data_IF_893725971011
#
_entry.id   IF_893725971011
#
_cell.length_a   1.000
_cell.length_b   1.000
_cell.length_c   1.000
_cell.angle_alpha   90.00
_cell.angle_beta   90.00
_cell.angle_gamma   90.00
#
_symmetry.space_group_name_H-M   'P 1'
#
loop_
_entity.id
_entity.type
_entity.pdbx_description
1 polymer ?
#
# COMPACT_ATOMS: atom_id res chain seq x y z
N UNK A 1 -5.45 -24.89 8.11
CA UNK A 1 -6.49 -24.84 8.28
C UNK A 1 -6.63 -22.93 8.58
N UNK A 2 -7.73 -22.78 7.49
CA UNK A 2 -7.77 -21.24 7.93
C UNK A 2 -9.33 -21.91 8.01
N UNK A 3 -9.76 -21.11 9.59
CA UNK A 3 -11.20 -20.92 9.66
C UNK A 3 -12.06 -19.17 9.54
N UNK A 4 -12.83 -19.47 9.21
CA UNK A 4 -14.13 -18.69 9.08
C UNK A 4 -13.98 -17.01 9.61
N UNK A 5 -12.88 -16.90 10.97
CA UNK A 5 -12.80 -15.45 11.43
C UNK A 5 -11.10 -14.93 10.47
N UNK A 6 -10.92 -15.55 9.48
CA UNK A 6 -9.64 -14.82 8.79
C UNK A 6 -10.57 -14.50 7.79
N UNK A 7 -11.51 -14.83 7.20
CA UNK A 7 -12.02 -14.09 6.25
C UNK A 7 -13.12 -13.05 6.25
N UNK A 8 -13.09 -12.53 7.83
CA UNK A 8 -14.14 -11.09 8.07
C UNK A 8 -12.50 -9.59 8.07
N UNK A 9 -11.69 -10.43 9.05
CA UNK A 9 -10.49 -9.63 9.35
C UNK A 9 -9.83 -8.66 7.64
N UNK A 10 -9.31 -10.06 6.65
CA UNK A 10 -8.92 -9.75 6.14
C UNK A 10 -10.12 -8.95 4.64
N UNK A 11 -11.19 -9.26 4.75
CA UNK A 11 -12.03 -8.58 4.00
C UNK A 11 -12.23 -7.02 4.45
N UNK A 12 -12.14 -6.51 5.60
CA UNK A 12 -12.14 -5.32 6.02
C UNK A 12 -11.51 -4.42 5.28
N UNK A 13 -10.17 -4.69 5.15
CA UNK A 13 -9.11 -3.70 4.19
C UNK A 13 -10.08 -3.79 2.95
N UNK A 14 -10.56 -4.41 2.08
CA UNK A 14 -10.94 -3.90 0.54
C UNK A 14 -12.50 -3.12 1.21
N UNK A 15 -13.35 -3.54 2.12
CA UNK A 15 -14.33 -2.99 1.69
C UNK A 15 -14.76 -1.68 3.19
N UNK A 16 -13.58 -1.65 3.95
CA UNK A 16 -14.07 -0.82 4.87
C UNK A 16 -12.79 0.06 5.05
N UNK A 17 -12.69 1.56 5.92
CA UNK A 17 -11.67 2.31 5.87
C UNK A 17 -11.23 2.15 6.90
N UNK A 18 -11.72 1.61 8.07
CA UNK A 18 -11.06 1.42 9.36
C UNK A 18 -10.72 0.06 9.59
N UNK A 19 -9.18 -0.49 9.16
CA UNK A 19 -8.68 -1.65 9.15
C UNK A 19 -7.22 -1.58 9.70
N UNK A 20 -7.14 -2.22 10.77
CA UNK A 20 -5.55 -2.28 11.60
C UNK A 20 -4.58 -2.49 10.65
N UNK A 21 -2.98 -1.69 10.90
CA UNK A 21 -2.26 -2.50 10.33
C UNK A 21 -1.22 -3.64 11.24
N UNK A 22 -0.75 -4.91 10.70
CA UNK A 22 -0.29 -5.76 11.89
C UNK A 22 1.28 -5.16 12.09
N UNK A 23 1.12 -4.90 13.40
CA UNK A 23 3.13 -4.87 13.67
C UNK A 23 4.24 -5.23 13.06
N UNK A 24 3.46 -6.74 12.55
CA UNK A 24 4.69 -7.41 11.41
C UNK A 24 5.08 -6.43 10.64
N UNK A 25 4.14 -6.46 9.09
CA UNK A 25 4.31 -5.58 7.90
C UNK A 25 4.59 -4.38 8.38
N UNK A 26 3.76 -3.69 9.62
CA UNK A 26 4.53 -2.03 9.87
C UNK A 26 6.19 -2.11 9.83
N UNK A 27 6.35 -2.91 10.94
CA UNK A 27 7.68 -3.21 11.16
C UNK A 27 9.00 -3.04 10.31
N UNK A 28 8.30 -4.33 9.45
CA UNK A 28 9.67 -4.34 8.48
C UNK A 28 9.21 -4.12 7.17
N UNK A 29 8.03 -3.48 6.93
CA UNK A 29 7.60 -2.78 5.29
C UNK A 29 7.69 -1.22 5.59
N UNK A 30 7.68 -0.67 6.33
CA UNK A 30 7.09 0.80 6.44
C UNK A 30 8.20 1.08 7.35
N UNK A 31 8.64 1.16 8.71
CA UNK A 31 9.59 1.67 9.50
C UNK A 31 10.80 0.92 9.39
N UNK A 32 10.91 0.31 8.54
CA UNK A 32 12.37 0.11 8.06
C UNK A 32 12.98 0.74 6.92
N UNK A 33 12.04 1.77 6.69
CA UNK A 33 12.27 2.48 5.02
C UNK A 33 11.66 3.50 4.91
N UNK A 34 12.11 5.04 6.27
CA UNK A 34 11.95 6.25 6.75
C UNK A 34 11.20 7.03 5.16
N UNK A 35 12.32 7.22 4.10
CA UNK A 35 12.16 7.91 3.25
C UNK A 35 10.49 7.28 2.43
N UNK A 36 10.12 5.89 2.58
CA UNK A 36 8.29 5.83 2.36
C UNK A 36 7.95 6.80 2.60
N UNK A 37 8.03 7.85 3.47
CA UNK A 37 6.90 8.33 4.07
C UNK A 37 6.50 10.11 3.19
N UNK A 38 7.94 9.70 2.08
CA UNK A 38 8.02 10.99 1.10
C UNK A 38 7.16 10.06 0.05
N UNK A 39 8.05 8.47 -0.65
CA UNK A 39 7.63 8.01 -1.94
C UNK A 39 6.54 7.47 -2.12
N UNK A 40 5.68 7.25 -1.12
CA UNK A 40 4.44 6.51 -1.03
C UNK A 40 3.28 8.10 -1.83
N UNK A 41 3.38 9.34 -0.88
CA UNK A 41 2.80 10.34 -1.42
C UNK A 41 3.17 10.35 -2.54
N UNK A 42 4.39 10.69 -3.23
CA UNK A 42 4.90 10.77 -5.01
C UNK A 42 4.15 9.36 -5.68
N UNK A 43 3.89 8.29 -5.14
CA UNK A 43 3.20 7.04 -5.85
C UNK A 43 1.87 7.64 -6.00
N UNK A 44 1.43 7.88 -5.16
CA UNK A 44 -0.28 8.41 -5.18
C UNK A 44 -0.31 10.22 -5.81
N UNK A 45 0.48 10.45 -6.13
CA UNK A 45 0.66 11.43 -6.72
C UNK A 45 0.53 11.05 -8.49
N UNK A 46 0.95 9.91 -8.53
CA UNK A 46 1.38 9.45 -10.06
C UNK A 46 0.27 8.73 -10.60
N UNK A 47 -0.49 7.83 -10.20
CA UNK A 47 -1.91 7.68 -9.73
C UNK A 47 -2.98 8.40 -9.68
N UNK A 48 -2.81 9.38 -9.19
CA UNK A 48 -3.93 10.83 -10.02
C UNK A 48 -3.73 11.03 -11.05
N UNK A 49 -2.83 11.10 -11.66
CA UNK A 49 -2.73 11.40 -13.10
C UNK A 49 -2.95 10.29 -14.40
N UNK A 50 -2.77 9.09 -13.73
CA UNK A 50 -3.05 8.08 -15.08
C UNK A 50 -4.61 8.24 -15.48
N UNK A 51 -4.81 7.95 -17.05
CA UNK A 51 -5.94 8.05 -17.52
C UNK A 51 -6.87 7.11 -17.23
N UNK A 52 -5.61 5.98 -17.44
CA UNK A 52 -6.74 4.43 -16.97
C UNK A 52 -5.67 4.07 -15.26
N UNK A 53 -6.85 3.54 -14.79
CA UNK A 53 -6.88 2.98 -13.09
C UNK A 53 -6.51 1.37 -13.45
N UNK A 54 -5.58 0.93 -14.27
CA UNK A 54 -6.31 -0.66 -14.02
C UNK A 54 -4.71 -1.09 -13.27
N UNK A 55 -4.53 -2.55 -13.69
CA UNK A 55 -3.32 -3.75 -13.42
C UNK A 55 -2.12 -2.88 -13.50
N UNK A 56 -2.20 -3.01 -15.07
CA UNK A 56 -1.34 -2.72 -15.82
C UNK A 56 -0.06 -1.78 -16.09
N UNK A 57 -1.08 -0.37 -15.53
CA UNK A 57 -0.42 0.76 -15.82
C UNK A 57 -0.56 1.45 -13.89
N UNK A 58 -0.73 0.61 -13.07
CA UNK A 58 -0.52 0.81 -11.91
C UNK A 58 0.80 -0.50 -11.21
N UNK A 59 0.97 -0.65 -12.18
CA UNK A 59 2.59 -1.64 -11.90
C UNK A 59 3.70 -1.01 -12.48
N UNK A 60 3.30 -0.71 -13.92
CA UNK A 60 4.48 0.39 -14.81
C UNK A 60 4.71 1.49 -14.09
N UNK A 61 4.15 2.40 -13.32
CA UNK A 61 4.11 3.36 -12.46
C UNK A 61 5.12 3.28 -11.30
N UNK A 62 4.95 1.95 -10.81
CA UNK A 62 5.00 1.80 -9.41
C UNK A 62 6.49 1.24 -9.77
N UNK A 63 7.20 0.61 -10.79
CA UNK A 63 8.13 0.63 -11.18
C UNK A 63 8.98 1.34 -11.65
N UNK A 64 8.63 2.13 -12.53
CA UNK A 64 9.37 3.44 -12.98
C UNK A 64 9.61 4.17 -11.80
N UNK A 65 8.96 4.25 -11.34
CA UNK A 65 9.20 5.37 -9.91
C UNK A 65 10.08 4.71 -8.85
N UNK A 66 10.40 3.46 -8.96
CA UNK A 66 11.08 2.55 -8.52
C UNK A 66 12.64 2.90 -8.77
N UNK A 67 12.59 2.58 -10.19
CA UNK A 67 13.71 2.70 -11.01
C UNK A 67 14.65 4.35 -11.24
N UNK A 68 13.32 5.39 -11.23
CA UNK A 68 14.16 6.95 -10.82
C UNK A 68 14.77 7.03 -9.44
N UNK A 69 13.89 6.47 -8.35
CA UNK A 69 14.36 6.78 -7.24
C UNK A 69 15.76 5.82 -7.06
N UNK A 70 16.12 5.06 -8.09
CA UNK A 70 17.38 3.64 -7.69
C UNK A 70 17.23 2.96 -6.28
N UNK A 71 15.84 2.51 -6.44
CA UNK A 71 15.17 1.48 -4.64
C UNK A 71 14.98 0.24 -5.84
N UNK A 72 14.61 -0.66 -5.07
CA UNK A 72 13.77 -2.47 -5.24
C UNK A 72 13.01 -1.57 -5.34
N UNK A 73 12.06 -2.32 -6.11
CA UNK A 73 10.60 -2.33 -6.56
C UNK A 73 9.65 -3.07 -5.45
N UNK A 74 10.19 -3.93 -4.99
CA UNK A 74 9.80 -4.31 -3.71
C UNK A 74 9.76 -3.50 -2.56
N UNK A 75 10.42 -2.23 -2.88
CA UNK A 75 10.23 -1.71 -1.35
C UNK A 75 8.61 -0.87 -1.42
N UNK A 76 8.12 -0.03 -2.68
CA UNK A 76 7.10 0.53 -2.79
C UNK A 76 5.83 0.08 -2.73
N UNK A 77 6.53 -1.53 -3.58
CA UNK A 77 4.98 -2.44 -3.40
C UNK A 77 4.81 -2.95 -2.47
N UNK A 78 5.79 -3.75 -1.08
CA UNK A 78 5.22 -3.84 0.09
C UNK A 78 4.92 -3.15 0.99
N UNK A 79 5.55 -1.90 0.80
CA UNK A 79 4.79 -0.57 1.23
C UNK A 79 3.68 -0.16 1.00
N UNK A 80 3.29 -0.14 0.03
CA UNK A 80 1.89 0.05 -0.46
C UNK A 80 0.92 -1.24 0.20
N UNK A 81 1.38 -2.54 -0.27
CA UNK A 81 0.44 -3.63 0.53
C UNK A 81 0.22 -3.12 1.70
N UNK A 82 1.18 -2.83 2.65
CA UNK A 82 1.04 -2.86 4.02
C UNK A 82 -0.15 -1.45 4.98
N UNK A 83 0.81 -0.23 3.77
CA UNK A 83 -0.53 0.68 4.02
C UNK A 83 -1.84 0.44 3.47
N UNK A 84 -2.25 0.28 2.33
CA UNK A 84 -3.40 -0.54 1.88
C UNK A 84 -4.29 -1.63 2.49
N UNK A 85 -3.66 -1.96 3.24
CA UNK A 85 -4.51 -3.72 3.58
C UNK A 85 -3.87 -3.68 5.34
N UNK A 86 -3.02 -3.42 5.27
CA UNK A 86 -2.56 -3.75 6.86
C UNK A 86 -1.80 -5.27 6.80
N UNK A 87 -1.09 -5.93 5.95
CA UNK A 87 -0.71 -7.35 5.48
C UNK A 87 0.14 -7.52 5.10
N UNK A 88 1.19 -8.30 5.09
CA UNK A 88 2.77 -8.50 4.93
C UNK A 88 2.51 -9.44 3.42
N UNK A 89 1.06 -10.21 3.47
CA UNK A 89 0.96 -11.36 1.67
C UNK A 89 -0.52 -10.97 2.08
N UNK A 90 -0.43 -11.59 0.58
CA UNK A 90 -2.45 -11.30 -0.24
C UNK A 90 -2.48 -11.89 -1.22
N UNK A 91 -3.60 -11.81 -2.01
CA UNK A 91 -3.98 -11.39 -3.52
C UNK A 91 -2.65 -10.11 -4.05
N UNK A 92 -2.48 -10.73 -5.58
CA UNK A 92 -1.40 -9.70 -6.03
C UNK A 92 -1.92 -8.56 -5.96
N UNK A 93 -1.04 -7.34 -5.59
CA UNK A 93 -1.32 -6.14 -5.34
C UNK A 93 -1.75 -5.17 -6.08
N UNK A 94 -1.50 -5.62 -7.50
CA UNK A 94 -2.13 -4.34 -8.00
C UNK A 94 -3.84 -5.01 -8.54
N UNK A 95 -4.24 -6.23 -8.24
CA UNK A 95 -5.40 -6.49 -8.05
C UNK A 95 -6.03 -5.83 -7.40
N UNK A 96 -6.08 -5.63 -5.88
CA UNK A 96 -5.72 -5.17 -4.89
C UNK A 96 -6.29 -3.55 -5.16
N UNK A 97 -5.33 -3.22 -5.63
CA UNK A 97 -4.96 -1.56 -5.98
C UNK A 97 -6.67 -1.40 -6.96
N UNK A 98 -7.04 -1.97 -8.21
CA UNK A 98 -8.32 -2.27 -9.01
C UNK A 98 -9.23 -2.42 -8.23
N UNK A 99 -9.32 -3.07 -7.03
CA UNK A 99 -10.24 -3.77 -5.76
C UNK A 99 -10.84 -2.44 -5.35
N UNK A 100 -9.58 -1.74 -4.40
CA UNK A 100 -9.93 -0.91 -3.67
C UNK A 100 -10.12 0.30 -4.54
N UNK A 101 -9.88 0.40 -5.75
CA UNK A 101 -10.36 2.30 -6.46
C UNK A 101 -9.11 2.84 -6.51
N UNK A 102 -9.13 4.22 -7.45
CA UNK A 102 -8.47 5.29 -7.44
C UNK A 102 -8.20 6.06 -6.28
N UNK A 103 -9.25 6.44 -5.57
CA UNK A 103 -9.54 7.56 -4.74
C UNK A 103 -8.94 6.92 -3.24
N UNK A 104 -9.23 5.73 -2.56
CA UNK A 104 -8.77 5.01 -2.00
C UNK A 104 -7.54 4.69 -1.82
N UNK A 105 -7.02 4.70 -3.06
CA UNK A 105 -5.61 4.16 -3.29
C UNK A 105 -4.77 5.28 -2.30
N UNK A 106 -5.12 6.59 -3.53
CA UNK A 106 -4.35 7.82 -3.55
C UNK A 106 -4.59 8.41 -2.08
N UNK A 107 -6.05 8.41 -1.05
CA UNK A 107 -6.42 8.90 0.08
C UNK A 107 -5.25 8.23 1.06
N UNK A 108 -4.95 7.12 1.23
CA UNK A 108 -4.38 6.04 2.23
C UNK A 108 -2.92 6.20 1.59
N UNK A 109 -2.50 6.29 0.53
CA UNK A 109 -1.23 6.44 0.49
C UNK A 109 -0.33 7.84 0.77
N UNK A 110 -1.43 9.22 0.95
CA UNK A 110 -1.25 10.78 0.95
C UNK A 110 -0.92 10.65 2.95
N UNK A 111 -1.92 9.83 3.22
CA UNK A 111 -2.27 9.78 4.85
C UNK A 111 -1.36 9.20 5.16
N UNK A 112 0.10 8.67 4.84
CA UNK A 112 0.83 7.40 5.89
C UNK A 112 1.84 8.15 7.03
N UNK A 113 1.74 9.51 7.25
CA UNK A 113 2.11 10.49 8.23
C UNK A 113 1.99 9.31 9.81
N UNK A 114 0.59 9.46 9.95
CA UNK A 114 0.33 8.80 11.33
C UNK A 114 1.16 7.11 11.64
N UNK A 115 1.34 6.90 10.46
CA UNK A 115 2.05 5.29 10.79
C UNK A 115 3.88 5.71 11.62
N UNK A 116 3.92 6.71 11.54
CA UNK A 116 5.40 7.28 12.18
C UNK A 116 5.41 8.19 13.67
N UNK A 117 4.26 8.21 14.19
CA UNK A 117 4.44 8.70 15.31
C UNK A 117 3.19 8.02 16.20
N UNK A 118 3.07 7.34 17.31
CA UNK A 118 3.94 7.49 18.53
C UNK A 118 5.17 6.33 18.90
N UNK A 119 6.24 7.36 18.95
CA UNK A 119 7.22 6.91 20.12
C UNK A 119 7.17 7.70 21.25
N UNK A 120 6.01 7.91 21.95
CA UNK A 120 5.90 8.27 23.54
C UNK A 120 5.88 7.64 24.63
#
# INVERSE_FOLDING_TARGET
>A
FHTLKDFTSAGRAYFADDYVIEPKPLKKNILKHPDLKTWLPMLAELFSKLDEFNKEETERVSRELAAELDIKPGILINGMRTVLTGQLAGPGMFDILVTLGRERVISRLKNIDHLYGRQS
#
